data_IF_141829988118
#
_entry.id   IF_141829988118
#
_cell.length_a   1.000
_cell.length_b   1.000
_cell.length_c   1.000
_cell.angle_alpha   90.00
_cell.angle_beta   90.00
_cell.angle_gamma   90.00
#
_symmetry.space_group_name_H-M   'P 1'
#
loop_
_entity.id
_entity.type
_entity.pdbx_description
1 polymer ?
#
# COMPACT_ATOMS: atom_id res chain seq x y z
N UNK A 1 -32.93 34.54 41.62
CA UNK A 1 -32.66 33.59 42.99
C UNK A 1 -31.77 32.47 41.46
N UNK A 2 -30.94 32.02 41.55
CA UNK A 2 -29.74 32.28 42.67
C UNK A 2 -28.78 31.32 42.78
N UNK A 3 -27.44 30.61 42.08
CA UNK A 3 -26.40 29.85 42.13
C UNK A 3 -25.74 30.17 41.21
N UNK A 4 -24.96 31.13 40.92
CA UNK A 4 -23.39 30.98 39.90
C UNK A 4 -22.80 29.85 40.48
N UNK A 5 -22.40 28.89 39.84
CA UNK A 5 -20.96 27.88 40.35
C UNK A 5 -19.80 28.88 39.38
N UNK A 6 -19.15 28.85 40.10
CA UNK A 6 -17.68 29.59 38.98
C UNK A 6 -16.84 28.46 39.00
N UNK A 7 -16.31 28.61 37.76
CA UNK A 7 -14.90 28.20 37.72
C UNK A 7 -13.63 28.39 38.03
N UNK A 8 -13.09 27.61 38.90
CA UNK A 8 -11.82 28.36 39.21
C UNK A 8 -10.78 27.80 38.27
N UNK A 9 -9.67 28.14 37.30
CA UNK A 9 -8.71 27.66 36.88
C UNK A 9 -7.68 26.60 37.49
N UNK A 10 -7.59 25.80 36.61
CA UNK A 10 -6.20 24.56 37.24
C UNK A 10 -4.66 25.60 36.89
N UNK A 11 -4.00 24.93 38.17
CA UNK A 11 -2.68 25.46 38.19
C UNK A 11 -2.38 24.40 37.11
N UNK A 12 -0.98 25.17 36.54
CA UNK A 12 -0.24 24.33 35.91
C UNK A 12 0.80 23.70 36.79
N UNK A 13 1.13 22.26 36.78
CA UNK A 13 2.62 22.02 37.32
C UNK A 13 3.21 22.09 36.40
N UNK A 14 4.44 23.23 37.04
CA UNK A 14 6.03 22.68 36.28
C UNK A 14 6.85 21.93 36.55
N UNK A 15 7.17 20.89 35.82
CA UNK A 15 8.51 19.92 36.14
C UNK A 15 9.94 20.83 35.85
N UNK A 16 10.67 21.12 37.14
CA UNK A 16 12.19 21.32 37.22
C UNK A 16 12.71 20.43 36.08
N UNK A 17 13.73 20.86 34.99
CA UNK A 17 14.84 20.35 34.35
C UNK A 17 15.80 20.73 35.25
N UNK A 18 16.45 19.09 35.31
CA UNK A 18 17.66 19.17 35.79
C UNK A 18 18.90 18.93 34.90
N UNK A 19 19.63 19.85 35.17
CA UNK A 19 20.66 20.17 34.32
C UNK A 19 21.90 19.32 34.89
N UNK A 20 22.13 18.11 33.48
CA UNK A 20 23.30 17.68 33.65
C UNK A 20 24.38 18.63 32.86
N UNK A 21 25.59 18.68 33.94
CA UNK A 21 26.75 19.32 33.89
C UNK A 21 27.58 18.98 32.71
N UNK A 22 28.29 19.84 31.92
CA UNK A 22 29.97 19.62 30.56
C UNK A 22 30.65 18.88 32.01
N UNK A 23 31.35 17.90 31.21
CA UNK A 23 32.40 17.53 31.50
C UNK A 23 33.41 17.41 30.29
N UNK A 24 34.21 18.64 30.98
CA UNK A 24 35.72 18.59 29.70
C UNK A 24 36.19 17.87 30.27
N UNK A 25 37.30 17.27 28.78
CA UNK A 25 38.06 16.53 28.87
C UNK A 25 39.47 17.49 28.83
N UNK A 26 40.67 17.27 29.66
CA UNK A 26 41.57 18.36 30.11
C UNK A 26 42.04 17.49 28.88
N UNK A 27 43.28 18.42 27.95
CA UNK A 27 44.53 18.29 27.45
C UNK A 27 45.61 17.69 28.09
N UNK A 28 46.15 16.58 27.96
CA UNK A 28 47.31 15.84 28.84
C UNK A 28 48.47 16.09 27.70
N UNK A 29 49.28 17.34 27.68
CA UNK A 29 50.67 17.72 27.36
C UNK A 29 51.33 16.21 27.70
N UNK A 30 52.17 15.42 26.76
CA UNK A 30 53.52 14.79 27.11
C UNK A 30 54.52 15.42 25.97
N UNK A 31 55.46 16.67 26.91
CA UNK A 31 56.99 17.00 26.62
C UNK A 31 58.03 15.68 27.07
N UNK A 32 58.57 15.04 26.31
CA UNK A 32 59.92 14.66 26.52
C UNK A 32 60.26 13.45 27.23
N UNK A 33 61.38 12.74 26.94
CA UNK A 33 62.25 12.34 27.04
C UNK A 33 63.15 11.27 26.22
N UNK A 34 64.24 11.50 26.04
CA UNK A 34 65.09 11.31 24.95
C UNK A 34 65.94 10.01 24.74
N UNK A 35 66.37 9.87 23.71
CA UNK A 35 67.71 8.87 23.26
C UNK A 35 67.15 7.02 23.68
N UNK A 36 67.64 6.53 22.83
CA UNK A 36 68.48 4.96 22.66
C UNK A 36 67.19 3.50 21.84
N UNK A 37 67.56 3.59 21.18
CA UNK A 37 68.19 2.23 20.38
C UNK A 37 67.64 2.09 19.05
N UNK A 38 68.79 2.07 18.35
CA UNK A 38 68.90 1.70 16.57
C UNK A 38 68.53 -0.01 16.68
N UNK A 39 67.97 -0.14 15.56
CA UNK A 39 67.76 -1.04 14.44
C UNK A 39 66.42 -2.24 15.03
N UNK A 40 65.94 -2.62 14.33
CA UNK A 40 65.61 -3.72 13.43
C UNK A 40 64.32 -3.44 12.18
N UNK A 41 64.32 -3.55 11.55
CA UNK A 41 63.32 -3.62 9.95
C UNK A 41 61.75 -4.61 10.56
N UNK A 42 61.28 -4.88 11.27
CA UNK A 42 60.01 -5.90 11.46
C UNK A 42 59.34 -5.45 10.41
N UNK A 43 58.90 -6.31 9.57
CA UNK A 43 57.53 -6.64 8.92
C UNK A 43 56.55 -6.61 9.12
N UNK A 44 55.74 -5.92 9.54
CA UNK A 44 54.55 -5.80 10.46
C UNK A 44 53.50 -5.90 9.03
N UNK A 45 53.00 -7.60 8.74
CA UNK A 45 52.21 -7.46 8.08
C UNK A 45 50.51 -7.09 8.55
N UNK A 46 50.45 -6.26 9.03
CA UNK A 46 49.42 -5.91 9.67
C UNK A 46 48.08 -6.43 8.71
N UNK A 47 47.62 -7.66 8.84
CA UNK A 47 46.63 -8.28 8.37
C UNK A 47 45.53 -7.27 8.94
N UNK A 48 45.18 -6.31 7.55
CA UNK A 48 43.52 -5.96 8.41
C UNK A 48 42.62 -6.86 7.51
N UNK A 49 42.16 -7.71 8.97
CA UNK A 49 41.21 -8.43 8.73
C UNK A 49 40.23 -7.23 9.12
N UNK A 50 39.58 -7.39 7.43
CA UNK A 50 38.31 -6.56 7.45
C UNK A 50 37.19 -7.25 8.26
N UNK A 51 36.96 -6.59 8.72
CA UNK A 51 35.57 -6.40 10.02
C UNK A 51 34.58 -6.38 9.24
N UNK A 52 34.43 -7.27 7.90
CA UNK A 52 33.25 -7.27 7.27
C UNK A 52 32.01 -6.97 8.28
N UNK A 53 31.45 -5.70 8.20
CA UNK A 53 30.57 -4.56 9.31
C UNK A 53 29.44 -5.31 8.83
N UNK A 54 28.44 -6.38 9.65
CA UNK A 54 27.44 -6.84 9.39
C UNK A 54 26.19 -5.49 8.43
N UNK A 55 26.35 -6.08 7.60
CA UNK A 55 25.30 -5.36 6.73
C UNK A 55 24.44 -5.17 7.01
N UNK A 56 23.31 -3.95 6.98
CA UNK A 56 22.39 -3.06 7.31
C UNK A 56 21.50 -3.15 6.02
N UNK A 57 19.89 -3.58 6.28
CA UNK A 57 19.26 -3.17 4.57
C UNK A 57 17.92 -2.89 5.84
N UNK A 58 17.40 -1.39 5.00
CA UNK A 58 16.54 -0.80 5.67
C UNK A 58 15.53 -1.37 5.14
N UNK A 59 14.39 -1.66 5.90
CA UNK A 59 12.96 -1.85 5.29
C UNK A 59 12.21 -0.60 5.57
N UNK A 60 11.35 0.26 4.78
CA UNK A 60 10.50 1.38 5.34
C UNK A 60 8.99 0.38 4.97
N UNK A 61 8.41 0.64 5.99
CA UNK A 61 6.54 0.48 5.41
C UNK A 61 5.97 1.71 6.52
N UNK A 62 4.46 1.05 6.30
CA UNK A 62 3.51 2.08 7.02
C UNK A 62 2.63 0.78 7.65
N UNK A 63 2.94 0.33 7.59
CA UNK A 63 2.02 -1.03 8.32
C UNK A 63 1.27 -0.83 10.28
N UNK A 64 0.45 -1.02 10.02
CA UNK A 64 0.19 -1.03 11.69
C UNK A 64 -0.31 -2.16 11.96
N UNK A 65 -0.85 -2.72 13.66
CA UNK A 65 -1.39 -3.53 14.00
C UNK A 65 -0.96 -5.02 14.18
N UNK A 66 -1.67 -5.68 13.61
CA UNK A 66 -1.22 -7.16 13.24
C UNK A 66 -0.19 -7.26 12.48
N UNK A 67 -0.46 -6.74 11.31
CA UNK A 67 0.65 -6.80 9.82
C UNK A 67 1.97 -6.42 10.12
N UNK A 68 2.10 -5.15 11.22
CA UNK A 68 3.28 -4.66 11.37
C UNK A 68 3.93 -5.57 12.46
N UNK A 69 3.49 -6.20 13.60
CA UNK A 69 3.82 -7.53 14.39
C UNK A 69 4.31 -8.62 13.76
N UNK A 70 3.50 -8.80 12.97
CA UNK A 70 4.04 -9.99 12.19
C UNK A 70 5.41 -9.81 11.08
N UNK A 71 5.16 -8.48 10.25
CA UNK A 71 6.24 -7.84 9.62
C UNK A 71 7.89 -7.98 10.59
N UNK A 72 7.78 -7.37 11.64
CA UNK A 72 8.77 -7.95 12.62
C UNK A 72 9.04 -9.15 12.91
N UNK A 73 7.73 -9.76 13.52
CA UNK A 73 8.27 -10.96 13.95
C UNK A 73 8.95 -12.26 12.59
N UNK A 74 8.24 -11.91 11.42
CA UNK A 74 9.22 -12.51 10.60
C UNK A 74 10.76 -11.61 9.86
N UNK A 75 10.89 -10.56 10.14
CA UNK A 75 12.42 -9.77 9.81
C UNK A 75 13.18 -10.38 11.55
N UNK A 76 12.63 -10.30 12.35
CA UNK A 76 13.90 -11.00 13.44
C UNK A 76 13.74 -12.62 13.78
N UNK A 77 12.90 -13.52 13.03
CA UNK A 77 13.57 -14.79 12.62
C UNK A 77 14.52 -14.93 11.10
N UNK A 78 14.61 -14.20 10.11
CA UNK A 78 15.36 -14.02 9.27
C UNK A 78 16.44 -13.77 9.94
N UNK A 79 16.90 -12.07 10.64
CA UNK A 79 17.66 -11.94 11.28
C UNK A 79 18.24 -13.12 12.19
N UNK A 80 18.09 -13.89 12.80
CA UNK A 80 18.49 -14.83 13.69
C UNK A 80 19.13 -15.87 12.06
N UNK A 81 18.33 -16.39 11.29
CA UNK A 81 18.62 -17.13 10.69
C UNK A 81 20.02 -17.23 9.76
N UNK A 82 20.14 -16.39 9.95
CA UNK A 82 21.62 -15.20 8.88
C UNK A 82 23.21 -14.99 9.92
N UNK A 83 22.77 -15.22 10.92
CA UNK A 83 23.98 -15.76 12.11
C UNK A 83 24.70 -14.65 11.54
N UNK A 84 24.05 -12.69 12.07
CA UNK A 84 25.10 -11.79 12.12
C UNK A 84 26.34 -11.48 10.86
N UNK A 85 25.69 -12.43 9.72
CA UNK A 85 26.38 -11.99 8.32
C UNK A 85 25.07 -10.78 7.67
N UNK A 86 24.53 -10.03 8.49
CA UNK A 86 23.72 -8.63 8.06
C UNK A 86 22.50 -8.88 8.61
N UNK A 87 21.37 -7.92 8.67
CA UNK A 87 20.65 -7.96 9.39
C UNK A 87 19.38 -6.74 8.87
N UNK A 88 18.15 -7.36 8.39
CA UNK A 88 16.81 -6.30 7.98
C UNK A 88 16.32 -5.46 9.25
N UNK A 89 16.81 -3.83 8.72
CA UNK A 89 15.58 -3.05 9.78
C UNK A 89 14.78 -2.64 9.40
N UNK A 90 13.73 -2.85 9.81
CA UNK A 90 12.47 -1.56 9.74
C UNK A 90 12.23 0.05 10.52
N UNK A 91 11.74 0.30 9.20
CA UNK A 91 11.51 1.75 9.50
C UNK A 91 9.99 2.13 9.36
N UNK A 92 9.53 2.93 10.06
CA UNK A 92 8.31 3.16 10.39
C UNK A 92 8.28 4.20 9.46
N UNK A 93 7.60 4.43 8.16
CA UNK A 93 7.36 5.96 7.14
C UNK A 93 6.72 6.83 7.92
N UNK A 94 5.82 6.53 8.72
CA UNK A 94 5.06 7.93 9.51
C UNK A 94 5.83 8.36 10.33
N UNK A 95 7.24 8.28 11.23
CA UNK A 95 7.92 8.40 12.14
C UNK A 95 8.82 8.98 11.34
N UNK A 96 9.60 8.94 10.40
CA UNK A 96 11.09 9.15 9.31
C UNK A 96 10.79 10.36 8.73
N UNK A 97 11.51 11.14 9.44
CA UNK A 97 11.41 12.28 9.13
C UNK A 97 11.77 12.57 7.51
N UNK A 98 13.42 12.20 7.46
CA UNK A 98 14.26 12.92 6.10
C UNK A 98 13.57 11.47 5.32
N UNK A 99 12.37 11.66 4.56
CA UNK A 99 12.03 11.02 3.37
C UNK A 99 12.83 10.89 2.08
N UNK A 100 13.49 11.74 1.45
CA UNK A 100 14.65 11.60 0.44
C UNK A 100 15.55 10.92 1.02
N UNK A 101 15.47 9.90 1.76
CA UNK A 101 16.41 9.06 2.24
C UNK A 101 16.05 8.26 1.85
N UNK A 102 16.60 7.16 0.73
CA UNK A 102 16.27 6.21 -0.12
C UNK A 102 16.48 4.84 0.63
N UNK A 103 15.39 4.01 1.05
CA UNK A 103 15.85 2.70 1.85
C UNK A 103 16.46 1.59 1.05
N UNK A 104 16.62 0.70 1.16
CA UNK A 104 16.88 -0.59 -0.07
C UNK A 104 15.84 -1.22 0.14
N UNK A 105 14.73 -1.33 0.61
CA UNK A 105 13.09 -2.23 0.92
C UNK A 105 12.60 -0.76 0.89
N UNK A 106 11.06 -1.45 0.62
CA UNK A 106 10.13 -0.41 1.37
C UNK A 106 8.79 -1.18 0.68
N UNK A 107 7.58 -1.24 1.68
CA UNK A 107 6.71 -1.55 1.36
C UNK A 107 5.68 -0.60 1.29
N UNK A 108 4.92 -0.83 0.81
CA UNK A 108 4.27 0.39 0.03
C UNK A 108 3.16 0.12 -1.85
N UNK A 109 2.14 0.48 -1.34
CA UNK A 109 1.58 1.03 -2.75
C UNK A 109 2.10 2.02 -3.54
N UNK A 110 2.50 1.48 -5.11
CA UNK A 110 3.29 2.58 -5.76
C UNK A 110 2.45 3.99 -5.68
N UNK A 111 1.41 3.69 -5.71
CA UNK A 111 0.59 5.34 -5.33
C UNK A 111 1.25 6.02 -4.38
N UNK A 112 1.20 5.27 -2.87
CA UNK A 112 1.83 6.23 -2.13
C UNK A 112 3.14 6.48 -2.14
N UNK A 113 4.00 6.43 -3.22
CA UNK A 113 5.03 6.93 -3.21
C UNK A 113 5.55 8.30 -3.23
N UNK A 114 5.26 8.97 -3.36
CA UNK A 114 4.96 10.72 -3.40
C UNK A 114 4.87 10.56 -1.56
N UNK A 115 3.86 10.57 -1.10
CA UNK A 115 3.60 10.26 0.35
C UNK A 115 4.94 9.58 1.34
N UNK A 116 5.41 9.10 0.60
CA UNK A 116 6.55 7.86 1.44
C UNK A 116 7.92 8.29 0.91
N UNK A 117 7.81 8.89 0.24
CA UNK A 117 9.38 9.71 -0.54
C UNK A 117 9.85 10.88 -0.72
N UNK A 118 8.61 11.79 -0.68
CA UNK A 118 8.52 13.08 -1.17
C UNK A 118 9.20 13.20 -2.65
N UNK A 119 8.57 12.24 -3.64
CA UNK A 119 8.86 11.77 -4.77
C UNK A 119 9.09 10.64 -5.17
N UNK A 120 9.06 10.14 -6.75
CA UNK A 120 8.92 9.17 -7.85
C UNK A 120 9.84 8.41 -7.51
N UNK A 121 10.80 7.12 -6.98
CA UNK A 121 11.57 6.82 -7.36
C UNK A 121 11.52 6.19 -8.40
N UNK A 122 13.04 5.44 -8.73
CA UNK A 122 12.62 4.50 -9.65
C UNK A 122 13.06 2.94 -8.95
N UNK A 123 12.11 2.41 -9.10
CA UNK A 123 11.82 1.04 -8.85
C UNK A 123 13.29 -0.08 -9.20
N UNK A 124 14.20 -0.62 -8.79
CA UNK A 124 15.04 -2.08 -9.09
C UNK A 124 13.92 -2.99 -9.47
N UNK A 125 13.96 -3.31 -10.57
CA UNK A 125 12.82 -5.10 -10.57
C UNK A 125 13.35 -5.72 -9.92
N UNK A 126 12.17 -6.57 -9.14
CA UNK A 126 13.01 -7.33 -8.53
C UNK A 126 13.04 -8.88 -8.85
N UNK A 127 12.45 -8.98 -10.05
CA UNK A 127 13.26 -10.38 -11.09
C UNK A 127 14.80 -9.90 -11.11
N UNK A 128 15.34 -8.77 -11.60
CA UNK A 128 16.72 -8.57 -12.27
C UNK A 128 17.32 -8.35 -10.51
N UNK A 129 17.17 -7.93 -9.24
CA UNK A 129 17.74 -8.40 -8.00
C UNK A 129 18.06 -9.95 -7.54
N UNK A 130 16.65 -10.85 -7.98
CA UNK A 130 16.91 -12.11 -7.52
C UNK A 130 17.81 -12.85 -8.37
N UNK A 131 17.84 -12.39 -9.61
CA UNK A 131 18.87 -13.06 -10.81
C UNK A 131 20.75 -13.02 -10.44
N UNK A 132 20.89 -11.34 -10.04
CA UNK A 132 22.10 -10.77 -10.36
C UNK A 132 22.55 -11.42 -8.82
N UNK A 133 21.33 -11.63 -7.65
CA UNK A 133 22.45 -12.44 -7.16
C UNK A 133 21.84 -14.02 -6.49
N UNK A 134 21.64 -14.82 -7.43
CA UNK A 134 21.62 -15.91 -7.45
C UNK A 134 20.42 -16.82 -6.61
N UNK A 135 19.59 -15.92 -6.46
CA UNK A 135 18.11 -16.68 -5.68
C UNK A 135 17.34 -16.84 -6.91
N UNK A 136 16.72 -17.79 -6.72
CA UNK A 136 15.26 -18.63 -7.84
C UNK A 136 14.07 -17.49 -7.82
N UNK A 137 13.86 -16.86 -8.63
CA UNK A 137 12.37 -16.25 -8.41
C UNK A 137 11.58 -16.82 -9.66
N UNK A 138 11.17 -17.96 -10.00
CA UNK A 138 10.02 -18.21 -11.20
C UNK A 138 8.96 -17.59 -11.02
N UNK A 139 8.46 -16.10 -12.27
CA UNK A 139 6.84 -16.07 -11.93
C UNK A 139 6.03 -16.65 -12.09
N UNK A 140 6.26 -17.71 -12.71
CA UNK A 140 4.76 -18.81 -12.75
C UNK A 140 4.70 -19.56 -11.23
N UNK A 141 5.53 -19.30 -10.11
CA UNK A 141 4.55 -19.51 -8.88
C UNK A 141 3.62 -18.88 -8.57
N UNK A 142 3.67 -17.85 -9.14
CA UNK A 142 2.87 -16.61 -8.39
C UNK A 142 0.62 -17.18 -9.07
N UNK A 143 0.26 -16.83 -8.13
CA UNK A 143 -1.18 -16.92 -8.75
C UNK A 143 -1.19 -15.51 -10.49
N UNK A 144 -1.95 -16.11 -11.31
CA UNK A 144 -1.33 -14.73 -12.22
C UNK A 144 -2.36 -13.21 -12.15
N UNK A 145 -3.71 -13.49 -11.32
CA UNK A 145 -3.91 -12.24 -11.06
C UNK A 145 -3.43 -11.46 -10.11
N UNK A 146 -2.30 -12.45 -9.31
CA UNK A 146 -1.60 -11.30 -7.94
C UNK A 146 -0.50 -11.09 -9.05
N UNK A 147 0.44 -11.26 -9.99
CA UNK A 147 1.86 -11.06 -10.48
C UNK A 147 1.04 -10.23 -11.46
N UNK A 148 0.30 -10.34 -11.70
CA UNK A 148 -0.20 -8.98 -12.83
C UNK A 148 -0.46 -7.84 -12.35
N UNK A 149 -0.64 -7.68 -10.88
CA UNK A 149 -0.75 -6.49 -10.16
C UNK A 149 0.64 -6.05 -9.71
N UNK A 150 1.89 -6.82 -10.29
CA UNK A 150 3.45 -6.43 -9.93
C UNK A 150 4.13 -6.70 -11.49
N UNK A 151 3.57 -6.99 -12.43
CA UNK A 151 4.36 -7.86 -13.52
C UNK A 151 4.27 -6.07 -14.57
N UNK A 152 5.69 -6.61 -15.35
CA UNK A 152 5.93 -5.45 -16.40
C UNK A 152 4.74 -6.44 -17.96
N UNK A 153 5.40 -5.51 -18.87
CA UNK A 153 4.99 -5.92 -19.98
C UNK A 153 5.11 -7.03 -20.67
N UNK A 154 6.10 -7.53 -19.84
CA UNK A 154 6.53 -9.09 -20.25
C UNK A 154 6.83 -10.08 -19.45
N UNK A 155 5.98 -9.70 -18.29
CA UNK A 155 5.61 -10.76 -17.50
C UNK A 155 6.40 -10.83 -16.18
N UNK A 156 7.37 -9.87 -16.15
CA UNK A 156 8.21 -10.34 -15.23
C UNK A 156 8.26 -9.26 -13.68
N UNK A 157 8.23 -9.44 -12.46
CA UNK A 157 8.02 -9.16 -11.10
C UNK A 157 8.68 -7.93 -10.93
N UNK A 158 8.17 -7.04 -11.41
CA UNK A 158 9.04 -5.48 -10.81
C UNK A 158 8.81 -5.59 -8.98
N UNK A 159 8.48 -5.90 -8.19
CA UNK A 159 7.91 -5.94 -6.87
C UNK A 159 7.43 -7.46 -6.13
N UNK A 160 7.48 -7.65 -4.75
CA UNK A 160 6.99 -8.79 -4.37
C UNK A 160 5.48 -8.61 -3.80
N UNK A 161 4.84 -9.07 -4.22
CA UNK A 161 3.15 -8.54 -4.08
C UNK A 161 2.59 -9.57 -2.51
N UNK A 162 3.15 -8.65 -1.44
CA UNK A 162 2.82 -8.98 0.05
C UNK A 162 1.69 -8.51 0.18
N UNK A 163 0.78 -7.16 0.29
CA UNK A 163 -0.24 -6.66 0.56
C UNK A 163 -1.39 -7.12 -0.05
N UNK A 164 -1.68 -7.98 -1.11
CA UNK A 164 -2.84 -7.59 -1.98
C UNK A 164 -3.77 -7.70 -1.43
N UNK A 165 -4.86 -7.40 -2.11
CA UNK A 165 -6.45 -7.13 -1.00
C UNK A 165 -6.92 -7.25 -2.22
N UNK A 166 -8.36 -8.05 -2.32
CA UNK A 166 -9.65 -7.44 -2.96
C UNK A 166 -10.23 -6.63 -2.54
N UNK A 167 -11.02 -5.87 -3.68
CA UNK A 167 -12.05 -4.46 -3.64
C UNK A 167 -12.90 -4.93 -2.66
N UNK A 168 -13.88 -4.38 -1.53
CA UNK A 168 -14.92 -5.02 -1.39
C UNK A 168 -15.65 -4.16 -0.49
N UNK A 169 -16.57 -4.53 -0.25
CA UNK A 169 -17.75 -3.54 0.59
C UNK A 169 -17.37 -4.23 2.08
N UNK A 170 -17.31 -3.22 3.66
CA UNK A 170 -17.24 -3.87 4.76
C UNK A 170 -18.22 -2.79 5.39
N UNK A 171 -19.06 -3.57 6.51
CA UNK A 171 -20.41 -2.65 7.50
C UNK A 171 -20.17 -3.02 8.45
N UNK A 172 -20.10 -1.79 9.25
CA UNK A 172 -20.11 -2.21 10.71
C UNK A 172 -21.09 -1.93 11.37
N UNK A 173 -21.84 -3.59 11.67
CA UNK A 173 -23.47 -3.92 12.10
C UNK A 173 -23.39 -2.73 13.17
N UNK A 174 -22.76 -2.46 14.22
CA UNK A 174 -23.07 -1.24 15.47
C UNK A 174 -23.57 -0.07 14.92
N UNK A 175 -23.17 0.15 13.67
CA UNK A 175 -23.94 1.33 12.72
C UNK A 175 -25.26 1.72 12.35
N UNK A 176 -25.47 0.12 12.19
CA UNK A 176 -26.71 -0.08 11.57
C UNK A 176 -27.92 -0.21 12.43
N UNK A 177 -29.13 0.79 12.62
CA UNK A 177 -29.91 1.09 13.36
C UNK A 177 -30.79 0.13 13.47
N UNK A 178 -31.17 -0.28 14.71
CA UNK A 178 -32.28 -1.58 14.95
C UNK A 178 -33.52 -1.72 13.69
N UNK A 179 -33.97 -0.40 13.66
CA UNK A 179 -35.16 -0.20 12.78
C UNK A 179 -35.07 -1.01 11.16
N UNK A 180 -33.22 -0.51 10.75
CA UNK A 180 -32.62 -1.06 9.81
C UNK A 180 -31.94 -2.39 9.69
N UNK A 181 -32.28 -3.54 10.58
CA UNK A 181 -31.57 -5.05 10.75
C UNK A 181 -32.30 -5.77 9.96
N UNK A 182 -33.54 -5.72 9.45
CA UNK A 182 -34.49 -6.21 8.61
C UNK A 182 -34.05 -5.84 6.81
N UNK A 183 -33.13 -5.27 6.79
CA UNK A 183 -31.99 -5.36 5.56
C UNK A 183 -31.26 -6.01 5.70
N UNK A 184 -31.04 -6.59 4.25
CA UNK A 184 -29.86 -7.82 3.57
C UNK A 184 -28.63 -6.78 4.26
N UNK A 185 -27.87 -7.55 5.01
CA UNK A 185 -26.11 -6.69 5.02
C UNK A 185 -25.32 -7.41 4.53
N UNK A 186 -25.60 -7.85 3.37
CA UNK A 186 -24.69 -8.40 1.94
C UNK A 186 -25.61 -7.72 0.61
N UNK A 187 -25.56 -6.28 0.54
CA UNK A 187 -25.88 -5.89 -0.84
C UNK A 187 -24.81 -6.05 -1.41
N UNK A 188 -25.39 -7.15 -3.13
CA UNK A 188 -24.64 -7.16 -4.34
C UNK A 188 -24.87 -5.64 -5.30
N UNK A 189 -25.61 -5.12 -5.12
CA UNK A 189 -25.84 -4.41 -6.23
C UNK A 189 -25.37 -2.91 -5.81
N UNK A 190 -25.12 -1.70 -6.50
CA UNK A 190 -25.25 -0.31 -6.10
C UNK A 190 -26.28 -0.09 -6.26
N UNK A 191 -27.36 -0.58 -6.62
CA UNK A 191 -28.73 -0.21 -6.03
C UNK A 191 -28.91 -0.58 -4.54
N UNK A 192 -28.74 -1.74 -3.74
CA UNK A 192 -28.86 -2.18 -2.50
C UNK A 192 -27.92 -1.39 -1.73
N UNK A 193 -26.83 -0.96 -2.27
CA UNK A 193 -25.90 0.34 -1.77
C UNK A 193 -26.71 1.35 -1.29
N UNK A 194 -27.56 1.98 -2.30
CA UNK A 194 -27.88 3.32 -2.22
C UNK A 194 -29.12 3.10 -1.13
N UNK A 195 -29.92 2.04 -1.32
CA UNK A 195 -31.32 1.98 -0.12
C UNK A 195 -30.54 1.75 1.10
N UNK A 196 -29.47 1.09 1.36
CA UNK A 196 -28.93 0.77 3.20
C UNK A 196 -28.22 2.36 2.61
N UNK A 197 -27.56 2.52 2.17
CA UNK A 197 -27.01 3.81 2.79
C UNK A 197 -28.07 5.46 2.94
N UNK A 198 -29.24 5.11 1.96
CA UNK A 198 -30.14 6.28 2.69
C UNK A 198 -30.70 5.93 3.69
N UNK A 199 -31.15 4.53 4.20
CA UNK A 199 -32.36 4.30 5.40
C UNK A 199 -31.13 4.54 6.56
N UNK A 200 -29.65 4.25 6.68
CA UNK A 200 -28.86 4.52 7.53
C UNK A 200 -28.94 6.10 6.98
N UNK A 201 -29.05 7.11 6.42
CA UNK A 201 -28.58 8.16 6.27
C UNK A 201 -30.39 8.81 7.09
N UNK A 202 -31.49 8.35 6.78
CA UNK A 202 -32.82 8.61 7.41
C UNK A 202 -32.56 8.68 9.11
N UNK A 203 -31.91 7.58 9.46
CA UNK A 203 -31.66 7.23 10.72
C UNK A 203 -30.62 8.10 11.46
N UNK A 204 -29.83 8.84 10.93
CA UNK A 204 -29.22 9.96 11.33
C UNK A 204 -27.88 9.64 11.47
N UNK A 205 -27.38 8.87 10.70
CA UNK A 205 -25.90 8.38 10.39
C UNK A 205 -25.43 9.25 9.39
N UNK A 206 -24.23 9.89 10.05
CA UNK A 206 -23.74 10.68 9.57
C UNK A 206 -22.79 10.16 8.23
N UNK A 207 -21.99 9.45 8.05
CA UNK A 207 -21.62 8.75 7.52
C UNK A 207 -21.74 7.63 6.47
N UNK A 208 -23.37 7.26 5.92
CA UNK A 208 -23.71 6.22 5.52
C UNK A 208 -22.13 5.02 4.55
N UNK A 209 -22.10 5.60 3.78
CA UNK A 209 -20.78 5.38 2.77
C UNK A 209 -19.37 6.47 3.04
N UNK A 210 -18.19 5.21 3.03
CA UNK A 210 -16.90 6.49 2.41
C UNK A 210 -16.23 4.67 1.75
N UNK A 211 -15.24 5.60 1.23
CA UNK A 211 -14.32 4.55 -0.16
C UNK A 211 -12.99 5.07 0.27
N UNK A 212 -11.67 3.90 0.41
CA UNK A 212 -10.65 4.46 -0.13
C UNK A 212 -10.14 3.53 -1.27
N UNK A 213 -8.95 3.90 -1.57
CA UNK A 213 -7.91 3.38 -2.77
C UNK A 213 -8.95 3.98 -4.38
N UNK A 214 -9.50 5.52 -4.67
CA UNK A 214 -10.94 5.66 -4.95
C UNK A 214 -10.73 5.14 -6.28
N UNK A 215 -9.31 5.00 -7.34
CA UNK A 215 -9.27 5.03 -8.88
C UNK A 215 -9.64 3.38 -8.62
N UNK A 216 -8.75 2.88 -8.05
CA UNK A 216 -8.79 1.57 -8.03
C UNK A 216 -9.86 0.87 -7.84
N UNK A 217 -11.09 0.92 -6.80
CA UNK A 217 -12.75 0.57 -6.36
C UNK A 217 -13.50 1.35 -7.25
N UNK A 218 -13.23 2.82 -8.06
CA UNK A 218 -14.23 3.30 -8.30
C UNK A 218 -14.05 3.52 -10.00
N UNK A 219 -12.52 3.29 -10.46
CA UNK A 219 -12.56 3.11 -11.72
C UNK A 219 -12.37 2.20 -12.61
N UNK A 220 -11.22 1.00 -11.89
CA UNK A 220 -11.07 0.02 -12.30
C UNK A 220 -11.42 -1.02 -12.56
N UNK A 221 -11.94 -1.76 -10.97
CA UNK A 221 -12.76 -2.25 -10.80
C UNK A 221 -14.43 -1.93 -11.56
N UNK A 222 -14.64 -0.79 -11.78
CA UNK A 222 -16.00 -0.71 -12.07
C UNK A 222 -15.81 -1.03 -13.50
N UNK A 223 -14.89 -0.23 -13.99
CA UNK A 223 -14.83 -0.98 -15.88
C UNK A 223 -14.80 -2.31 -15.89
N UNK A 224 -13.37 -2.67 -14.90
CA UNK A 224 -13.35 -4.71 -14.52
C UNK A 224 -14.78 -5.39 -15.23
N UNK A 225 -15.52 -5.22 -13.87
CA UNK A 225 -16.35 -5.89 -13.69
C UNK A 225 -17.56 -5.81 -14.81
N UNK A 226 -17.13 -4.76 -15.49
CA UNK A 226 -18.36 -4.30 -17.09
C UNK A 226 -17.54 -4.55 -18.04
N UNK A 227 -16.70 -5.21 -18.38
CA UNK A 227 -16.38 -5.47 -19.35
C UNK A 227 -15.35 -4.03 -20.51
N UNK A 228 -15.57 -3.21 -19.60
CA UNK A 228 -14.84 -2.13 -20.18
C UNK A 228 -13.25 -2.06 -20.36
N UNK A 229 -12.69 -1.89 -21.40
CA UNK A 229 -11.40 -2.01 -21.64
C UNK A 229 -10.44 -0.47 -21.56
N UNK A 230 -9.96 -0.18 -20.15
CA UNK A 230 -9.40 1.25 -20.54
C UNK A 230 -8.15 1.45 -20.80
N UNK A 231 -7.30 0.97 -21.21
CA UNK A 231 -5.89 0.48 -22.06
C UNK A 231 -6.41 0.44 -23.65
N UNK A 232 -5.59 0.93 -24.58
CA UNK A 232 -5.21 1.66 -25.82
C UNK A 232 -4.19 1.31 -26.17
N UNK A 233 -3.71 0.10 -26.97
CA UNK A 233 -2.39 0.06 -27.67
C UNK A 233 -2.76 0.10 -28.84
N UNK A 234 -1.75 0.73 -29.30
CA UNK A 234 -1.55 1.27 -30.75
C UNK A 234 0.03 0.81 -31.15
N UNK A 235 0.28 0.08 -31.21
CA UNK A 235 2.02 -0.28 -31.72
C UNK A 235 3.02 -0.21 -30.29
N UNK A 236 3.86 0.79 -30.61
CA UNK A 236 4.65 1.22 -29.45
C UNK A 236 3.68 2.03 -28.29
N UNK A 237 2.46 2.93 -29.05
CA UNK A 237 1.93 3.81 -27.89
C UNK A 237 1.18 2.91 -27.12
N UNK A 238 0.56 3.61 -26.04
CA UNK A 238 -0.20 3.13 -24.63
C UNK A 238 -0.90 3.74 -24.31
N UNK A 239 -2.29 4.40 -24.40
CA UNK A 239 -3.21 5.19 -23.79
C UNK A 239 -4.24 4.75 -22.81
N UNK A 240 -4.63 5.59 -22.14
CA UNK A 240 -5.33 5.41 -21.31
C UNK A 240 -7.27 5.71 -21.87
N UNK A 241 -8.07 5.12 -21.28
CA UNK A 241 -9.45 6.02 -21.83
C UNK A 241 -10.45 5.69 -20.52
N UNK A 242 -10.53 6.53 -19.26
CA UNK A 242 -10.90 6.82 -18.24
C UNK A 242 -12.30 7.05 -18.27
N UNK A 243 -12.85 7.72 -19.24
CA UNK A 243 -14.19 8.44 -19.63
C UNK A 243 -15.54 7.62 -20.31
N UNK A 244 -15.27 6.03 -20.26
CA UNK A 244 -16.35 5.06 -20.55
C UNK A 244 -17.01 5.67 -20.01
N UNK A 245 -18.81 4.84 -20.49
CA UNK A 245 -19.92 5.13 -19.99
C UNK A 245 -20.26 4.60 -18.92
N UNK A 246 -19.66 3.72 -18.41
CA UNK A 246 -19.59 2.74 -17.16
C UNK A 246 -19.38 3.51 -16.15
N UNK A 247 -18.01 4.35 -15.97
CA UNK A 247 -17.05 5.02 -14.90
C UNK A 247 -18.10 6.21 -14.98
N UNK A 248 -18.37 7.24 -16.10
CA UNK A 248 -19.25 7.90 -16.29
C UNK A 248 -20.50 7.96 -15.26
N UNK A 249 -21.47 7.16 -15.68
CA UNK A 249 -22.50 6.27 -14.82
C UNK A 249 -22.05 6.80 -13.15
N UNK A 250 -21.29 6.16 -12.92
CA UNK A 250 -20.82 5.54 -11.56
C UNK A 250 -20.41 6.53 -10.93
N UNK A 251 -19.39 7.38 -11.45
CA UNK A 251 -18.83 8.44 -10.40
C UNK A 251 -19.96 10.04 -10.31
N UNK A 252 -20.89 9.76 -11.53
CA UNK A 252 -22.34 10.60 -11.27
C UNK A 252 -23.06 10.05 -10.36
N UNK A 253 -23.35 8.94 -10.46
CA UNK A 253 -23.94 8.26 -9.41
C UNK A 253 -23.70 8.63 -7.28
N UNK A 254 -22.16 8.53 -7.54
CA UNK A 254 -20.83 8.58 -6.14
C UNK A 254 -21.72 10.58 -6.11
N UNK A 255 -21.51 11.63 -6.87
CA UNK A 255 -21.61 12.40 -6.91
C UNK A 255 -23.25 13.37 -6.28
N UNK A 256 -24.04 12.17 -6.82
CA UNK A 256 -25.55 12.20 -6.20
C UNK A 256 -25.52 12.28 -4.99
N UNK A 257 -24.55 10.61 -4.35
CA UNK A 257 -24.77 10.36 -3.16
C UNK A 257 -23.89 11.46 -2.27
N UNK A 258 -22.82 11.91 -2.75
CA UNK A 258 -22.38 12.94 -1.80
C UNK A 258 -23.24 14.42 -1.34
N UNK A 259 -23.82 14.41 -2.49
CA UNK A 259 -25.06 15.97 -2.52
C UNK A 259 -26.18 15.28 -1.28
N UNK A 260 -27.17 14.30 -1.14
CA UNK A 260 -27.41 13.48 -0.51
C UNK A 260 -27.39 13.03 0.58
N UNK A 261 -25.74 13.04 1.02
CA UNK A 261 -25.45 12.85 2.15
C UNK A 261 -25.09 11.05 2.50
N UNK A 262 -24.99 10.50 1.19
CA UNK A 262 -25.12 9.07 1.45
C UNK A 262 -23.82 8.54 1.19
N UNK A 263 -22.88 9.46 0.62
CA UNK A 263 -21.37 9.58 0.55
C UNK A 263 -20.63 10.21 1.25
N UNK A 264 -19.55 9.89 1.97
CA UNK A 264 -18.54 11.09 2.41
C UNK A 264 -17.01 10.51 2.20
N UNK A 265 -16.73 11.62 1.12
CA UNK A 265 -15.07 11.50 0.61
C UNK A 265 -13.92 12.39 1.67
N UNK A 266 -13.02 11.10 2.00
CA UNK A 266 -12.34 11.53 3.22
C UNK A 266 -10.74 11.84 2.36
N UNK A 267 -10.38 11.05 0.93
CA UNK A 267 -9.17 11.14 0.33
C UNK A 267 -9.47 10.08 -0.94
N UNK A 268 -8.11 10.31 -1.71
CA UNK A 268 -8.33 9.61 -2.99
C UNK A 268 -7.45 8.05 -2.41
N UNK A 269 -6.93 7.78 -1.10
CA UNK A 269 -6.19 6.64 -1.08
C UNK A 269 -6.77 5.84 0.25
N UNK A 270 -5.48 5.78 1.46
CA UNK A 270 -6.47 5.09 2.81
C UNK A 270 -6.42 5.54 3.66
N UNK A 271 -6.76 7.40 3.83
CA UNK A 271 -7.12 8.36 4.64
C UNK A 271 -8.82 7.79 5.57
N UNK A 272 -9.73 7.32 4.41
CA UNK A 272 -10.49 7.06 5.45
C UNK A 272 -10.93 5.50 6.03
N UNK A 273 -9.81 4.75 5.64
CA UNK A 273 -9.55 3.79 6.46
C UNK A 273 -9.45 3.78 8.18
N UNK A 274 -8.59 5.11 8.36
CA UNK A 274 -8.68 5.41 10.15
C UNK A 274 -10.10 5.59 10.13
N UNK A 275 -11.05 6.26 9.45
CA UNK A 275 -12.27 6.44 9.95
C UNK A 275 -13.10 5.65 10.17
N UNK A 276 -13.10 4.83 9.33
CA UNK A 276 -13.85 3.72 9.50
C UNK A 276 -13.68 2.67 10.35
N UNK A 277 -11.86 2.49 10.95
CA UNK A 277 -11.62 1.76 11.84
C UNK A 277 -11.94 1.93 13.27
N UNK A 278 -11.88 3.89 13.55
CA UNK A 278 -12.82 4.66 14.67
C UNK A 278 -14.48 4.60 14.77
N UNK A 279 -14.51 3.76 13.65
CA UNK A 279 -16.35 3.18 13.63
C UNK A 279 -17.02 5.24 13.48
N UNK A 280 -16.47 5.45 12.76
CA UNK A 280 -16.85 7.23 11.84
C UNK A 280 -18.39 6.90 11.07
N UNK A 281 -17.66 5.78 9.84
CA UNK A 281 -18.38 5.41 9.20
C UNK A 281 -19.25 4.01 9.08
N UNK A 282 -20.39 4.21 8.43
CA UNK A 282 -21.25 2.73 8.61
C UNK A 282 -20.35 1.59 7.69
N UNK A 283 -20.72 2.27 6.53
CA UNK A 283 -19.78 1.42 5.35
C UNK A 283 -18.37 1.46 5.10
N UNK A 284 -18.03 1.10 4.05
CA UNK A 284 -16.19 1.35 3.59
C UNK A 284 -16.44 0.42 2.49
N UNK A 285 -16.27 0.61 1.25
CA UNK A 285 -15.50 0.18 -0.39
C UNK A 285 -14.28 0.05 0.14
N UNK A 286 -13.50 -0.66 0.08
CA UNK A 286 -11.82 -0.67 0.12
C UNK A 286 -10.98 -1.84 0.30
N UNK A 287 -9.72 -2.22 0.29
CA UNK A 287 -9.25 -3.36 0.70
C UNK A 287 -9.45 -4.31 1.68
N UNK A 288 -9.85 -5.24 0.87
CA UNK A 288 -10.34 -6.48 1.90
C UNK A 288 -9.55 -6.94 3.44
N UNK A 289 -8.29 -6.44 3.43
CA UNK A 289 -7.31 -6.32 4.45
C UNK A 289 -7.74 -6.26 5.81
N UNK A 290 -8.12 -5.00 5.27
CA UNK A 290 -9.44 -3.91 6.24
C UNK A 290 -10.28 -4.49 7.02
N UNK A 291 -10.34 -5.45 6.96
CA UNK A 291 -11.77 -6.70 7.56
C UNK A 291 -10.84 -7.23 8.72
N UNK A 292 -9.45 -7.75 8.67
CA UNK A 292 -8.75 -8.44 9.62
C UNK A 292 -8.53 -7.16 10.35
N UNK A 293 -8.10 -6.24 10.78
CA UNK A 293 -7.29 -4.86 10.86
C UNK A 293 -8.78 -4.34 12.18
N UNK A 294 -9.87 -4.25 11.39
CA UNK A 294 -11.07 -4.02 11.93
C UNK A 294 -11.40 -4.82 13.18
N UNK A 295 -11.85 -6.19 12.63
CA UNK A 295 -11.92 -7.50 14.01
C UNK A 295 -10.96 -7.51 15.06
N UNK A 296 -9.24 -6.89 14.61
CA UNK A 296 -8.71 -7.06 15.68
C UNK A 296 -8.81 -5.84 16.57
N UNK A 297 -9.23 -4.72 15.91
CA UNK A 297 -9.75 -3.19 16.64
C UNK A 297 -11.25 -3.86 17.28
N UNK A 298 -11.80 -5.05 17.15
CA UNK A 298 -12.95 -5.14 18.09
C UNK A 298 -14.44 -4.86 17.08
N UNK A 299 -14.34 -4.68 16.36
CA UNK A 299 -16.01 -4.11 15.81
C UNK A 299 -16.29 -5.05 15.17
N UNK A 300 -17.54 -5.35 15.16
CA UNK A 300 -18.31 -6.15 14.93
C UNK A 300 -18.46 -5.63 13.01
N UNK A 301 -18.21 -6.18 12.13
CA UNK A 301 -18.00 -5.83 10.75
C UNK A 301 -18.23 -7.35 9.80
N UNK A 302 -18.98 -6.89 9.04
CA UNK A 302 -19.81 -7.69 7.50
C UNK A 302 -18.24 -7.28 6.44
N UNK A 303 -18.43 -8.41 6.34
CA UNK A 303 -17.63 -8.06 4.54
C UNK A 303 -18.57 -9.00 2.94
N UNK A 304 -18.72 -7.91 2.41
CA UNK A 304 -19.83 -8.58 1.14
C UNK A 304 -18.45 -8.03 0.08
N UNK A 305 -19.09 -8.74 -1.31
CA UNK A 305 -18.37 -8.62 -2.33
C UNK A 305 -18.44 -7.15 -2.94
N UNK A 306 -17.46 -6.75 -3.92
CA UNK A 306 -17.49 -5.28 -4.60
C UNK A 306 -18.98 -5.03 -5.25
N UNK A 307 -19.84 -4.45 -4.94
CA UNK A 307 -21.16 -4.04 -5.53
C UNK A 307 -21.07 -3.87 -7.02
N UNK A 308 -22.35 -4.00 -8.17
CA UNK A 308 -21.97 -4.37 -9.60
C UNK A 308 -23.24 -3.67 -9.75
N UNK A 309 -23.26 -3.43 -11.07
CA UNK A 309 -24.11 -3.04 -11.79
C UNK A 309 -24.55 -4.22 -12.49
N UNK A 310 -26.01 -5.33 -12.00
CA UNK A 310 -26.77 -6.29 -12.52
C UNK A 310 -26.85 -5.98 -14.30
N UNK A 311 -27.71 -4.74 -13.91
CA UNK A 311 -28.85 -4.41 -15.75
C UNK A 311 -27.34 -4.00 -16.40
N UNK A 312 -25.88 -3.74 -16.85
CA UNK A 312 -24.64 -3.30 -17.89
C UNK A 312 -24.97 -4.76 -18.56
N UNK A 313 -24.99 -4.46 -19.14
CA UNK A 313 -24.14 -5.67 -20.78
C UNK A 313 -23.07 -5.69 -20.23
N UNK A 314 -22.75 -7.17 -20.63
CA UNK A 314 -21.15 -7.61 -20.20
C UNK A 314 -21.18 -7.71 -18.73
N UNK A 315 -21.83 -7.54 -17.35
CA UNK A 315 -21.54 -7.66 -16.20
C UNK A 315 -20.73 -8.82 -15.88
N UNK A 316 -19.69 -8.85 -15.22
CA UNK A 316 -19.08 -9.83 -14.61
C UNK A 316 -18.33 -9.50 -13.20
N UNK A 317 -19.65 -9.94 -12.27
CA UNK A 317 -18.98 -10.04 -10.67
C UNK A 317 -17.65 -10.20 -10.71
N UNK A 318 -17.62 -11.24 -10.64
CA UNK A 318 -15.97 -11.90 -9.96
C UNK A 318 -14.97 -11.74 -11.05
N UNK A 319 -14.95 -10.34 -11.70
CA UNK A 319 -13.98 -9.67 -12.21
C UNK A 319 -13.49 -8.21 -11.82
N UNK A 320 -12.80 -8.71 -10.26
CA UNK A 320 -12.27 -7.74 -10.18
C UNK A 320 -10.91 -8.01 -10.06
N UNK A 321 -10.38 -6.65 -9.34
CA UNK A 321 -8.72 -6.62 -9.60
C UNK A 321 -7.68 -6.75 -8.48
N UNK A 322 -7.33 -7.60 -7.94
CA UNK A 322 -5.85 -7.92 -6.98
C UNK A 322 -5.50 -6.90 -7.06
N UNK A 323 -5.37 -5.57 -6.05
CA UNK A 323 -3.97 -4.66 -5.83
C UNK A 323 -4.07 -4.59 -4.26
N UNK A 324 -2.42 -4.20 -3.82
CA UNK A 324 -2.19 -3.66 -3.11
C UNK A 324 -0.46 -3.46 -2.59
N UNK A 325 -0.36 -2.99 -1.49
CA UNK A 325 1.12 -3.07 -1.13
C UNK A 325 1.89 -4.03 -1.46
N UNK A 326 3.30 -3.47 -2.46
CA UNK A 326 4.19 -4.57 -2.78
C UNK A 326 5.40 -4.27 -2.15
N UNK A 327 6.31 -5.12 -1.82
CA UNK A 327 7.93 -5.06 -1.58
C UNK A 327 8.59 -4.53 -2.44
N UNK A 328 9.02 -3.24 -2.70
CA UNK A 328 10.13 -2.73 -3.22
C UNK A 328 11.28 -2.68 -3.95
N UNK A 329 12.17 -2.47 -4.38
CA UNK A 329 13.32 -2.68 -4.17
C UNK A 329 14.05 -1.07 -4.72
N UNK A 330 14.77 -0.34 -3.61
CA UNK A 330 15.30 0.55 -4.72
C UNK A 330 16.95 0.63 -4.95
N UNK A 331 17.26 1.54 -5.55
CA UNK A 331 19.30 1.48 -6.31
C UNK A 331 19.69 1.78 -5.02
N UNK A 332 21.27 2.03 -5.78
CA UNK A 332 21.80 2.63 -4.88
C UNK A 332 22.77 1.65 -4.19
N UNK A 333 22.19 1.19 -3.37
CA UNK A 333 22.57 0.37 -2.16
C UNK A 333 24.11 -0.44 -2.59
N UNK A 334 25.00 -1.17 -1.74
CA UNK A 334 25.89 -2.04 -1.66
C UNK A 334 25.66 -3.17 -2.25
N UNK A 335 26.68 -4.08 -3.08
CA UNK A 335 26.24 -5.01 -3.38
C UNK A 335 25.62 -6.09 -2.40
N UNK A 336 26.65 -6.00 -1.04
CA UNK A 336 26.37 -7.23 0.29
C UNK A 336 24.70 -6.89 0.63
N UNK A 337 24.18 -4.99 0.68
CA UNK A 337 23.28 -5.33 0.63
C UNK A 337 21.85 -6.06 0.19
N UNK A 338 22.33 -5.81 -1.38
CA UNK A 338 21.41 -6.40 -2.28
C UNK A 338 21.69 -8.29 -1.98
N UNK A 339 22.38 -8.54 -1.77
CA UNK A 339 22.54 -10.06 -1.48
C UNK A 339 21.35 -10.60 -0.55
N UNK A 340 21.66 -9.14 0.85
CA UNK A 340 20.79 -10.14 1.81
C UNK A 340 19.17 -9.56 1.37
N UNK A 341 18.77 -8.78 1.22
CA UNK A 341 17.38 -8.72 0.19
C UNK A 341 17.08 -9.55 -0.45
N UNK A 342 17.47 -10.01 -1.84
CA UNK A 342 17.48 -11.23 -2.59
C UNK A 342 17.31 -12.35 -1.57
N UNK A 343 18.23 -12.53 -0.56
CA UNK A 343 17.54 -13.95 0.46
C UNK A 343 16.83 -13.49 1.23
N UNK A 344 16.45 -12.62 1.80
CA UNK A 344 15.21 -11.71 2.62
C UNK A 344 13.70 -12.24 1.88
N UNK A 345 13.58 -11.95 0.47
CA UNK A 345 12.79 -12.44 -0.50
C UNK A 345 12.56 -13.95 -0.71
N UNK A 346 13.35 -14.48 -0.70
CA UNK A 346 13.76 -15.81 -0.75
C UNK A 346 12.89 -16.62 0.64
N UNK A 347 13.40 -15.75 1.92
CA UNK A 347 12.53 -16.50 2.90
C UNK A 347 11.02 -15.93 2.94
N UNK A 348 10.95 -14.86 2.67
CA UNK A 348 9.17 -14.33 2.72
C UNK A 348 8.44 -15.00 1.49
N UNK A 349 9.22 -15.89 0.42
CA UNK A 349 8.39 -16.70 -0.72
C UNK A 349 7.85 -18.01 -0.04
N UNK A 350 8.77 -18.77 1.37
CA UNK A 350 8.33 -19.60 2.07
C UNK A 350 6.59 -20.20 2.02
N UNK A 351 6.36 -20.93 1.91
CA UNK A 351 4.62 -21.32 2.24
C UNK A 351 4.43 -20.99 3.78
N UNK A 352 5.14 -21.50 4.96
CA UNK A 352 5.22 -21.65 6.85
C UNK A 352 5.16 -19.99 6.34
N UNK A 353 6.16 -18.79 6.03
CA UNK A 353 6.05 -17.60 6.34
C UNK A 353 4.88 -17.05 5.37
N UNK A 354 4.36 -16.79 3.92
CA UNK A 354 3.27 -16.89 3.24
C UNK A 354 2.22 -17.09 4.56
N UNK A 355 2.12 -18.42 5.13
CA UNK A 355 0.66 -18.58 5.96
C UNK A 355 0.23 -17.57 6.90
N UNK A 356 1.78 -17.24 7.85
CA UNK A 356 1.44 -16.72 8.59
C UNK A 356 1.06 -15.20 8.20
N UNK A 357 2.20 -14.34 7.53
CA UNK A 357 1.28 -13.53 7.25
C UNK A 357 0.07 -13.09 6.34
N UNK A 358 -0.23 -14.10 5.91
CA UNK A 358 -1.61 -14.21 5.17
C UNK A 358 -2.90 -14.16 6.10
N UNK A 359 -2.15 -14.75 7.75
CA UNK A 359 -3.61 -14.99 8.30
C UNK A 359 -3.26 -13.68 9.20
N UNK A 360 -2.33 -13.05 9.73
CA UNK A 360 -2.14 -11.86 10.25
C UNK A 360 -2.25 -10.79 9.67
N UNK A 361 -1.92 -10.70 8.69
CA UNK A 361 -2.18 -9.09 7.60
C UNK A 361 -3.83 -8.98 6.73
N UNK A 362 -4.45 -10.50 6.81
CA UNK A 362 -5.70 -10.39 5.87
C UNK A 362 -5.64 -10.21 4.29
N UNK A 363 -4.15 -10.06 3.78
CA UNK A 363 -4.08 -10.27 2.50
C UNK A 363 -4.10 -11.33 1.81
N UNK A 364 -3.90 -11.49 0.27
CA UNK A 364 -4.09 -12.51 -0.67
C UNK A 364 -3.01 -13.69 -0.14
N UNK A 365 -2.81 -14.41 -0.63
CA UNK A 365 -1.85 -15.72 -0.67
C UNK A 365 -1.22 -15.60 -2.12
N UNK A 366 0.40 -15.18 -2.31
CA UNK A 366 0.46 -15.09 -3.56
C UNK A 366 0.92 -16.24 -4.11
N UNK A 367 0.92 -17.60 -3.78
CA UNK A 367 1.29 -18.83 -4.42
C UNK A 367 0.35 -20.17 -3.90
N UNK A 368 0.05 -21.19 -4.69
CA UNK A 368 -0.73 -22.01 -4.45
C UNK A 368 -0.15 -22.88 -3.27
N UNK A 369 0.94 -23.20 -2.96
CA UNK A 369 1.68 -23.43 -1.99
C UNK A 369 1.41 -22.61 -0.28
N UNK A 370 1.09 -21.40 -0.50
CA UNK A 370 0.68 -20.70 0.54
C UNK A 370 -0.55 -21.05 0.56
N UNK A 371 -1.28 -20.80 0.09
CA UNK A 371 -3.01 -21.47 -0.29
C UNK A 371 -3.19 -22.82 0.52
N UNK A 372 -2.22 -23.52 0.43
CA UNK A 372 -2.53 -25.00 0.78
C UNK A 372 -2.06 -25.27 2.17
N UNK A 373 -0.90 -24.40 2.30
CA UNK A 373 -0.43 -24.25 3.86
C UNK A 373 -1.55 -23.44 4.77
N UNK A 374 -2.13 -22.84 4.11
CA UNK A 374 -3.72 -22.16 4.59
C UNK A 374 -4.51 -22.89 5.13
N UNK A 375 -4.58 -23.90 4.12
CA UNK A 375 -5.86 -24.73 4.24
C UNK A 375 -5.24 -25.88 4.95
N UNK A 376 -4.48 -26.59 5.04
CA UNK A 376 -3.68 -27.74 5.89
C UNK A 376 -3.94 -27.29 7.65
N UNK A 377 -3.53 -26.11 7.92
CA UNK A 377 -3.56 -25.19 8.69
C UNK A 377 -5.25 -25.08 9.72
N UNK A 378 -6.39 -24.85 8.88
CA UNK A 378 -7.36 -24.98 9.09
C UNK A 378 -8.20 -23.82 8.36
N UNK A 379 -7.69 -23.41 7.40
CA UNK A 379 -8.56 -22.28 6.31
C UNK A 379 -10.00 -23.48 5.69
N UNK A 380 -11.48 -23.02 6.05
CA UNK A 380 -12.32 -23.67 5.35
C UNK A 380 -11.90 -23.71 4.13
N UNK A 381 -12.58 -25.00 3.63
CA UNK A 381 -12.63 -25.74 1.82
C UNK A 381 -13.29 -24.60 1.24
N UNK A 382 -14.10 -24.74 1.71
CA UNK A 382 -15.01 -23.27 0.65
C UNK A 382 -14.55 -22.21 0.64
N UNK A 383 -13.40 -21.77 1.11
CA UNK A 383 -13.08 -20.28 1.20
C UNK A 383 -11.68 -20.44 0.58
N UNK A 384 -11.28 -21.55 0.65
CA UNK A 384 -9.67 -22.05 0.08
C UNK A 384 -10.34 -22.28 -1.29
N UNK A 385 -11.33 -22.78 -1.64
CA UNK A 385 -11.79 -23.01 -3.44
C UNK A 385 -11.98 -21.73 -3.90
N UNK A 386 -13.17 -20.69 -2.90
CA UNK A 386 -13.15 -19.92 -3.52
C UNK A 386 -12.03 -18.74 -4.32
N UNK A 387 -10.88 -18.87 -3.04
CA UNK A 387 -9.39 -18.20 -3.14
C UNK A 387 -8.99 -18.77 -4.57
N UNK A 388 -8.98 -20.05 -4.42
CA UNK A 388 -8.02 -20.60 -5.90
C UNK A 388 -8.56 -20.35 -7.00
N UNK A 389 -10.02 -20.30 -7.52
CA UNK A 389 -10.84 -20.11 -8.48
C UNK A 389 -10.68 -18.42 -8.64
N UNK A 390 -10.30 -17.53 -7.90
CA UNK A 390 -10.27 -16.07 -8.36
C UNK A 390 -9.34 -16.23 -8.53
N UNK A 391 -8.20 -16.66 -7.74
CA UNK A 391 -6.69 -16.28 -8.10
C UNK A 391 -6.00 -16.66 -9.24
N UNK A 392 -6.74 -17.88 -9.55
CA UNK A 392 -6.21 -18.76 -10.64
C UNK A 392 -6.27 -17.86 -12.17
N UNK A 393 -7.52 -17.40 -11.88
CA UNK A 393 -8.11 -16.56 -13.00
C UNK A 393 -7.33 -16.19 -14.17
N UNK A 394 -7.40 -16.18 -15.54
CA UNK A 394 -6.54 -16.24 -16.35
C UNK A 394 -6.31 -14.30 -16.58
N UNK A 395 -4.73 -14.03 -17.21
CA UNK A 395 -4.71 -12.72 -17.60
C UNK A 395 -4.74 -12.63 -18.71
N UNK A 396 -5.02 -13.25 -20.12
CA UNK A 396 -5.77 -13.00 -21.31
C UNK A 396 -7.04 -12.39 -21.14
N UNK A 397 -7.85 -12.65 -19.80
CA UNK A 397 -9.13 -12.09 -20.04
C UNK A 397 -9.28 -11.21 -19.31
N UNK A 398 -8.11 -10.39 -18.71
CA UNK A 398 -8.08 -9.15 -17.77
C UNK A 398 -8.59 -7.76 -18.85
N UNK A 399 -9.18 -7.04 -18.02
CA UNK A 399 -8.99 -5.14 -18.63
C UNK A 399 -8.29 -4.49 -17.34
N UNK A 400 -7.67 -5.33 -16.99
CA UNK A 400 -6.83 -4.22 -15.55
C UNK A 400 -5.54 -3.53 -16.72
N UNK A 401 -5.71 -2.72 -16.49
CA UNK A 401 -4.66 -1.49 -16.81
C UNK A 401 -3.12 -1.66 -16.58
N UNK A 402 -2.27 -2.10 -17.34
CA UNK A 402 -0.74 -2.90 -16.34
C UNK A 402 -0.23 -1.59 -15.23
N UNK A 403 0.47 -2.38 -14.68
CA UNK A 403 1.02 -1.73 -13.62
C UNK A 403 1.98 -0.48 -13.97
N UNK A 404 2.78 0.96 -13.83
CA UNK A 404 3.62 1.53 -14.34
C UNK A 404 2.87 3.07 -14.27
N UNK A 405 3.93 4.04 -14.78
CA UNK A 405 3.76 5.29 -15.13
C UNK A 405 2.23 6.15 -15.95
N UNK A 406 1.90 5.27 -16.65
CA UNK A 406 0.50 5.56 -17.12
C UNK A 406 -0.42 5.39 -16.35
N UNK A 407 -0.41 4.83 -15.24
CA UNK A 407 -1.46 3.91 -14.48
C UNK A 407 -1.41 4.70 -13.08
N UNK A 408 -0.33 5.22 -12.98
CA UNK A 408 0.28 6.29 -11.83
C UNK A 408 -0.56 7.77 -12.40
N UNK A 409 -0.19 8.12 -13.37
CA UNK A 409 -0.36 9.21 -13.76
C UNK A 409 -2.15 9.49 -14.54
N UNK A 410 -2.81 8.00 -14.36
CA UNK A 410 -4.19 8.08 -14.22
C UNK A 410 -4.77 8.68 -13.00
N UNK A 411 -4.17 7.37 -11.93
CA UNK A 411 -4.62 7.75 -10.21
C UNK A 411 -4.31 9.12 -10.32
N UNK A 412 -3.38 9.96 -10.04
CA UNK A 412 -2.73 11.29 -10.14
C UNK A 412 -4.04 12.38 -10.51
N UNK A 413 -4.02 12.18 -11.93
CA UNK A 413 -5.02 13.03 -12.73
C UNK A 413 -6.35 12.81 -12.41
N UNK A 414 -6.88 11.62 -11.60
CA UNK A 414 -8.27 11.28 -10.98
C UNK A 414 -8.31 12.04 -9.47
N UNK A 415 -6.98 11.75 -8.99
CA UNK A 415 -7.36 11.91 -7.74
C UNK A 415 -7.84 13.60 -7.38
N UNK A 416 -7.20 14.40 -8.22
CA UNK A 416 -7.46 15.82 -8.61
C UNK A 416 -8.82 16.14 -9.09
N UNK A 417 -9.53 15.35 -10.30
CA UNK A 417 -10.49 15.88 -10.77
C UNK A 417 -11.54 15.58 -9.73
N UNK A 418 -11.63 14.66 -9.10
CA UNK A 418 -13.02 13.85 -8.67
C UNK A 418 -13.08 14.50 -6.66
N UNK A 419 -11.67 15.19 -6.69
CA UNK A 419 -11.53 16.49 -5.85
C UNK A 419 -12.66 17.70 -5.62
N UNK A 420 -12.34 17.95 -6.95
CA UNK A 420 -13.60 18.88 -8.06
C UNK A 420 -15.22 18.82 -8.07
N UNK A 421 -15.18 17.12 -8.15
CA UNK A 421 -16.69 16.83 -8.46
C UNK A 421 -17.00 17.08 -7.16
N UNK A 422 -16.66 17.07 -6.41
CA UNK A 422 -17.30 17.17 -4.73
C UNK A 422 -17.58 18.55 -4.20
N UNK A 423 -16.88 19.59 -5.10
CA UNK A 423 -16.56 20.68 -4.07
C UNK A 423 -16.90 21.72 -4.74
N UNK A 424 -17.03 21.48 -6.68
CA UNK A 424 -17.54 22.09 -7.64
C UNK A 424 -19.20 21.36 -8.38
N UNK A 425 -19.14 22.41 -9.50
CA UNK A 425 -20.62 22.00 -10.22
C UNK A 425 -19.49 21.39 -11.29
N UNK A 426 -18.45 20.75 -11.46
CA UNK A 426 -17.72 19.83 -12.34
C UNK A 426 -18.58 19.02 -12.74
N UNK A 427 -19.21 18.27 -13.96
CA UNK A 427 -19.78 17.00 -14.33
C UNK A 427 -19.06 15.68 -13.71
N UNK A 428 -19.24 14.90 -13.84
CA UNK A 428 -18.39 13.53 -13.70
C UNK A 428 -18.30 13.16 -14.79
N UNK A 429 -18.57 13.42 -15.87
CA UNK A 429 -17.99 13.27 -17.11
C UNK A 429 -17.03 14.44 -17.49
N UNK A 430 -16.87 15.61 -17.47
CA UNK A 430 -15.93 17.07 -17.61
C UNK A 430 -14.83 16.72 -16.45
N UNK A 431 -14.64 15.87 -15.39
CA UNK A 431 -13.60 15.33 -14.53
C UNK A 431 -13.09 14.01 -15.10
N UNK A 432 -13.79 13.59 -16.11
CA UNK A 432 -13.35 12.00 -16.17
C UNK A 432 -12.61 12.32 -17.95
N UNK A 433 -13.47 13.33 -18.42
CA UNK A 433 -12.40 13.85 -19.72
C UNK A 433 -11.45 14.22 -19.34
N UNK A 434 -10.87 15.43 -18.20
CA UNK A 434 -9.84 16.27 -18.29
C UNK A 434 -8.96 14.90 -17.72
N UNK A 435 -9.36 13.84 -16.62
CA UNK A 435 -8.60 12.74 -16.07
C UNK A 435 -7.78 12.09 -17.05
N UNK A 436 -8.95 11.96 -18.30
CA UNK A 436 -8.24 11.32 -19.86
C UNK A 436 -7.21 11.46 -20.41
N UNK A 437 -7.63 13.28 -20.74
CA UNK A 437 -6.45 13.95 -21.24
C UNK A 437 -5.12 13.78 -20.80
N UNK A 438 -5.25 14.54 -19.75
CA UNK A 438 -4.04 14.64 -18.66
C UNK A 438 -3.36 13.08 -18.31
N UNK A 439 -3.54 12.10 -17.94
CA UNK A 439 -3.32 10.98 -17.94
C UNK A 439 -2.17 10.44 -19.25
N UNK A 440 -3.08 10.69 -20.76
CA UNK A 440 -2.67 10.56 -21.91
C UNK A 440 -1.56 11.72 -22.31
N UNK A 441 -1.50 13.30 -21.50
CA UNK A 441 -0.52 14.17 -21.70
C UNK A 441 1.24 13.49 -21.93
N UNK A 442 2.02 14.11 -22.70
CA UNK A 442 3.21 14.21 -22.07
C UNK A 442 4.02 14.39 -20.99
N UNK A 443 4.75 13.63 -20.06
CA UNK A 443 5.11 13.96 -18.82
C UNK A 443 6.23 15.26 -19.55
N UNK A 444 5.77 16.84 -19.19
CA UNK A 444 6.74 17.71 -19.67
C UNK A 444 8.18 17.27 -19.04
N UNK A 445 9.15 16.78 -19.44
CA UNK A 445 10.46 16.79 -18.79
C UNK A 445 10.92 17.75 -19.00
N UNK A 446 11.02 18.79 -17.23
CA UNK A 446 11.53 19.58 -16.84
C UNK A 446 12.62 19.50 -16.63
N UNK A 447 13.73 19.37 -18.30
CA UNK A 447 15.06 19.57 -18.54
C UNK A 447 15.34 20.36 -17.63
N UNK A 448 15.72 20.54 -16.35
CA UNK A 448 17.14 21.36 -15.53
C UNK A 448 18.00 20.56 -16.11
N UNK A 449 19.08 21.99 -16.49
CA UNK A 449 20.30 21.94 -16.79
C UNK A 449 20.79 21.29 -18.38
N UNK A 450 20.24 22.48 -19.27
CA UNK A 450 21.12 22.58 -20.12
C UNK A 450 21.87 23.78 -20.85
N UNK A 451 22.10 24.82 -20.09
CA UNK A 451 22.12 25.84 -19.58
C UNK A 451 23.77 26.44 -19.04
N UNK A 452 24.34 25.44 -18.86
CA UNK A 452 25.69 25.57 -18.21
C UNK A 452 26.93 25.31 -19.01
N UNK A 453 26.53 24.69 -19.85
CA UNK A 453 27.62 24.06 -20.85
C UNK A 453 27.86 25.15 -22.40
N UNK A 454 27.70 25.94 -22.12
CA UNK A 454 28.00 27.17 -23.25
C UNK A 454 28.62 28.10 -22.89
N UNK A 455 29.53 28.22 -21.92
CA UNK A 455 30.67 29.42 -21.28
C UNK A 455 31.25 28.45 -20.50
N UNK A 456 32.56 28.11 -21.00
CA UNK A 456 33.66 28.46 -20.80
C UNK A 456 34.49 27.82 -21.68
#
# INVERSE_FOLDING_TARGET
>A
MGSKQQYAPRQQATIPLATSRFYSTEEVKLTGINKYFSGVLGFFVLSFSAHASAQEVALRHALDGKAQDALATLVLRFNDSVKGHGRVVLQDARSFDNKHTLPLLALLNADDSVNFFNARPAFMPLHKLMRDYGQPLNPDIFYPQILDAVADSTGQPQALPMGMSLPVLLINRKQVPSAAKTIDLAPRTWHDVQNLAGTLSDHGVKCPLTSSRFAWVHLENIASQHGEQMDIRTGRSEKVKANNLMNVKHLALLASWEKSRYFEYFGPDAEANQRFLQGECAMITGESSLYVAARAAGMDVSIAPLPFYEDAYGAQRDKVLPDGAALWVLPGQPKAANALAARFVSYLLQPDVQKEWVRASGSLPMTPEALNALRESGMPAALADAAERRLAASRGDSTRMRPGTLRDHLHLALNEQVALVWSTPLSAKQALDTTTLRANSPVSSKSTTKAARRRK
#
